data_IF_297339778782
#
_entry.id   IF_297339778782
#
_cell.length_a   1.000
_cell.length_b   1.000
_cell.length_c   1.000
_cell.angle_alpha   90.00
_cell.angle_beta   90.00
_cell.angle_gamma   90.00
#
_symmetry.space_group_name_H-M   'P 1'
#
loop_
_entity.id
_entity.type
_entity.pdbx_description
1 polymer ?
#
# COMPACT_ATOMS: atom_id res chain seq x y z
N UNK A 1 12.13 1.73 -4.80
CA UNK A 1 11.43 2.07 -3.65
C UNK A 1 11.13 3.55 -3.32
N UNK A 2 12.39 4.11 -3.94
CA UNK A 2 12.62 5.96 -3.80
C UNK A 2 11.59 6.22 -4.82
N UNK A 3 11.81 5.83 -6.39
CA UNK A 3 10.85 6.82 -6.99
C UNK A 3 9.14 6.58 -6.65
N UNK A 4 8.90 5.77 -6.82
CA UNK A 4 7.69 5.17 -6.02
C UNK A 4 7.10 5.67 -4.31
N UNK A 5 7.76 5.79 -3.92
CA UNK A 5 7.46 5.90 -2.61
C UNK A 5 7.90 7.25 -1.97
N UNK A 6 8.30 8.12 -2.59
CA UNK A 6 8.56 9.76 -2.41
C UNK A 6 8.13 10.61 -3.40
N UNK A 7 7.33 10.10 -4.16
CA UNK A 7 6.66 10.90 -5.85
C UNK A 7 5.68 11.41 -4.85
N UNK A 8 5.16 11.18 -3.91
CA UNK A 8 3.69 12.17 -3.42
C UNK A 8 4.52 12.14 -1.77
N UNK A 9 4.76 13.53 -1.43
CA UNK A 9 4.85 14.60 -0.20
C UNK A 9 6.01 13.35 0.25
N UNK A 10 7.21 12.86 0.05
CA UNK A 10 8.12 12.37 0.80
C UNK A 10 7.61 11.13 1.15
N UNK A 11 6.89 10.44 0.69
CA UNK A 11 5.97 9.01 0.85
C UNK A 11 4.57 9.31 1.74
N UNK A 12 4.45 10.36 2.33
CA UNK A 12 2.95 10.56 3.16
C UNK A 12 2.23 10.53 2.68
N UNK A 13 2.08 10.07 1.29
CA UNK A 13 0.57 9.43 1.07
C UNK A 13 0.44 7.77 0.11
N UNK A 14 1.70 7.77 0.59
CA UNK A 14 1.99 5.63 0.13
C UNK A 14 2.95 5.86 -0.75
N UNK A 15 2.81 4.51 -1.58
CA UNK A 15 3.55 4.42 -3.17
C UNK A 15 2.84 4.27 -4.17
N UNK A 16 3.42 4.86 -5.01
CA UNK A 16 2.71 5.35 -6.31
C UNK A 16 2.59 4.02 -6.88
N UNK A 17 1.85 4.07 -7.94
CA UNK A 17 1.46 2.59 -8.60
C UNK A 17 2.14 2.17 -9.74
N UNK A 18 2.70 2.97 -10.02
CA UNK A 18 3.51 2.96 -11.62
C UNK A 18 5.05 4.16 -12.12
N UNK A 19 6.00 4.57 -11.13
CA UNK A 19 6.92 5.12 -11.47
C UNK A 19 7.79 4.67 -12.49
N UNK A 20 8.76 4.90 -13.02
CA UNK A 20 10.32 4.73 -13.51
C UNK A 20 11.28 4.92 -12.49
N UNK A 21 12.13 4.72 -12.84
CA UNK A 21 13.19 4.79 -11.65
C UNK A 21 13.81 6.45 -11.34
N UNK A 22 13.28 7.02 -12.77
CA UNK A 22 13.81 8.54 -12.73
C UNK A 22 12.19 9.36 -12.25
N UNK A 23 11.24 8.97 -11.49
CA UNK A 23 10.05 9.68 -10.85
C UNK A 23 9.34 9.76 -12.20
N UNK A 24 9.25 9.40 -13.22
CA UNK A 24 8.46 9.90 -14.41
C UNK A 24 7.28 8.96 -14.11
N UNK A 25 5.94 9.17 -14.87
CA UNK A 25 4.83 8.17 -15.05
C UNK A 25 5.27 7.18 -15.90
N UNK A 26 4.94 5.77 -15.92
CA UNK A 26 5.29 4.89 -16.53
C UNK A 26 4.22 4.92 -18.08
N UNK A 27 3.42 5.67 -17.60
CA UNK A 27 2.44 6.11 -18.50
C UNK A 27 1.87 7.47 -18.59
N UNK A 28 2.14 8.40 -18.99
CA UNK A 28 1.96 10.01 -18.97
C UNK A 28 0.78 10.00 -19.26
N UNK A 29 -0.04 9.39 -20.00
CA UNK A 29 -1.20 9.78 -20.14
C UNK A 29 -2.62 8.98 -19.24
N UNK A 30 -1.82 7.96 -18.63
CA UNK A 30 -2.78 7.40 -18.10
C UNK A 30 -2.46 8.02 -16.44
N UNK A 31 -4.18 7.77 -15.84
CA UNK A 31 -4.26 8.06 -14.39
C UNK A 31 -3.59 7.10 -13.34
N UNK A 32 -3.49 6.00 -13.87
CA UNK A 32 -3.38 4.37 -12.76
C UNK A 32 -1.50 4.93 -12.29
N UNK A 33 -0.64 5.52 -13.24
CA UNK A 33 0.96 5.27 -12.50
C UNK A 33 0.58 6.63 -11.37
N UNK A 34 0.10 7.49 -11.06
CA UNK A 34 -0.04 8.24 -10.36
C UNK A 34 -1.32 7.99 -9.19
N UNK A 35 -1.50 6.79 -9.25
CA UNK A 35 -2.27 6.48 -7.46
C UNK A 35 -1.76 5.47 -7.21
N UNK A 36 -2.16 5.92 -5.32
CA UNK A 36 -2.02 4.76 -4.63
C UNK A 36 -3.01 3.80 -4.58
N UNK A 37 -2.66 3.08 -4.68
CA UNK A 37 -3.67 1.49 -4.80
C UNK A 37 -3.47 0.89 -3.64
N UNK A 38 -4.39 0.99 -2.37
CA UNK A 38 -4.90 0.97 -1.24
C UNK A 38 -4.34 -0.51 -0.85
N UNK A 39 -4.76 -1.93 -1.91
CA UNK A 39 -4.53 -3.05 -1.29
C UNK A 39 -3.01 -3.85 -1.85
N UNK A 40 -2.43 -2.93 -2.84
CA UNK A 40 -1.23 -2.62 -3.34
C UNK A 40 -0.03 -2.26 -2.35
N UNK A 41 -0.20 -1.31 -1.63
CA UNK A 41 0.25 -0.62 -0.68
C UNK A 41 0.89 -1.76 0.68
N UNK A 42 -0.97 -1.99 0.85
CA UNK A 42 -0.58 -3.27 2.25
C UNK A 42 0.26 -4.59 1.70
N UNK A 43 0.07 -4.82 0.58
CA UNK A 43 1.32 -6.34 -0.19
C UNK A 43 2.29 -5.94 0.11
N UNK A 44 2.86 -4.26 -0.63
CA UNK A 44 4.69 -4.00 -0.57
C UNK A 44 5.00 -4.17 0.93
N UNK A 45 4.14 -3.53 1.88
CA UNK A 45 4.44 -3.30 2.92
C UNK A 45 4.38 -4.53 3.71
N UNK A 46 3.74 -5.82 3.68
CA UNK A 46 4.52 -7.18 3.83
C UNK A 46 5.21 -7.62 3.51
N UNK A 47 5.54 -7.44 2.34
CA UNK A 47 6.67 -7.79 1.72
C UNK A 47 7.82 -7.44 2.45
N UNK A 48 7.82 -5.75 2.72
CA UNK A 48 9.18 -5.49 3.32
C UNK A 48 9.15 -5.87 5.08
N UNK A 49 7.84 -6.14 5.67
CA UNK A 49 8.14 -6.67 6.69
C UNK A 49 8.60 -8.11 6.84
N UNK A 50 8.20 -8.93 5.82
CA UNK A 50 8.78 -10.34 5.57
C UNK A 50 10.80 -10.13 5.15
N UNK A 51 11.09 -9.30 5.18
CA UNK A 51 12.23 -8.75 4.33
C UNK A 51 12.99 -8.16 5.82
N UNK A 52 12.61 -8.16 6.93
CA UNK A 52 12.94 -7.54 8.03
C UNK A 52 12.80 -6.12 7.82
N UNK A 53 12.31 -5.54 6.85
CA UNK A 53 12.47 -3.52 7.17
C UNK A 53 11.16 -3.73 7.39
N UNK A 54 10.64 -3.48 8.89
CA UNK A 54 9.84 -3.10 9.55
C UNK A 54 9.71 -1.26 9.40
N UNK A 55 10.23 -0.79 9.57
CA UNK A 55 10.40 0.72 9.19
C UNK A 55 9.96 1.05 8.08
N UNK A 56 10.04 0.22 6.90
CA UNK A 56 9.67 0.83 5.37
C UNK A 56 7.93 0.12 5.23
N UNK A 57 7.68 -0.92 6.06
CA UNK A 57 6.44 -1.42 6.37
C UNK A 57 5.21 -0.98 7.24
N UNK A 58 5.72 -0.37 7.84
CA UNK A 58 5.04 0.92 9.22
C UNK A 58 4.94 2.02 8.28
N UNK A 59 5.87 2.54 7.69
CA UNK A 59 5.31 3.49 6.88
C UNK A 59 4.50 3.96 5.74
N UNK A 60 5.06 2.46 4.90
CA UNK A 60 3.59 2.45 3.98
C UNK A 60 2.30 2.64 4.50
N UNK A 61 2.41 1.25 5.29
CA UNK A 61 0.84 1.05 6.30
C UNK A 61 0.38 2.32 6.56
N UNK A 62 0.90 3.36 7.40
CA UNK A 62 0.40 4.43 8.49
C UNK A 62 0.21 5.57 7.29
N UNK A 63 0.63 5.42 6.13
CA UNK A 63 0.21 6.78 5.04
C UNK A 63 -0.73 6.49 4.64
N UNK A 64 -0.81 5.15 4.22
CA UNK A 64 -2.26 4.72 3.65
C UNK A 64 -3.25 5.13 4.68
N UNK A 65 -3.15 4.51 5.66
CA UNK A 65 -4.10 4.37 6.91
C UNK A 65 -5.03 5.95 7.02
N UNK A 66 -3.53 6.48 7.47
CA UNK A 66 -4.01 8.05 7.41
C UNK A 66 -4.96 8.82 6.66
N UNK A 67 -4.58 8.23 5.25
CA UNK A 67 -5.57 9.10 4.22
C UNK A 67 -6.78 8.69 4.06
N UNK A 68 -7.29 7.25 4.68
CA UNK A 68 -8.55 6.59 4.92
C UNK A 68 -9.12 7.34 5.61
N UNK A 69 -8.54 7.46 6.93
CA UNK A 69 -9.13 8.10 7.94
C UNK A 69 -9.26 9.26 7.97
N UNK A 70 -8.32 10.46 7.57
CA UNK A 70 -8.84 12.03 7.15
C UNK A 70 -9.24 11.94 6.13
N UNK A 71 -9.44 10.94 5.10
CA UNK A 71 -10.69 11.38 3.98
C UNK A 71 -12.57 10.89 4.42
N UNK A 72 -12.35 10.59 6.19
CA UNK A 72 -13.63 9.69 5.71
C UNK A 72 -13.70 8.87 5.61
N UNK A 73 -12.81 7.81 5.39
CA UNK A 73 -13.19 6.90 4.51
C UNK A 73 -13.20 5.22 5.45
N UNK A 74 -13.17 5.39 6.48
CA UNK A 74 -13.18 4.48 7.43
C UNK A 74 -13.39 2.70 6.76
N UNK A 75 -15.18 3.32 6.49
CA UNK A 75 -15.91 2.40 6.43
C UNK A 75 -16.29 1.70 4.44
N UNK A 76 -15.32 2.45 3.98
CA UNK A 76 -15.34 2.39 2.33
C UNK A 76 -14.12 2.79 1.86
N UNK A 77 -12.91 2.00 2.04
CA UNK A 77 -11.21 2.34 1.88
C UNK A 77 -11.71 1.92 0.23
N UNK A 78 -10.85 3.11 -0.55
CA UNK A 78 -11.61 2.99 -1.71
C UNK A 78 -9.78 1.72 -2.11
N UNK A 79 -10.08 1.29 -3.85
CA UNK A 79 -9.45 0.63 -4.55
C UNK A 79 -7.95 1.81 -4.29
N UNK A 80 -8.13 3.15 -4.89
CA UNK A 80 -7.14 4.07 -5.29
C UNK A 80 -7.76 5.48 -4.81
N UNK A 81 -6.20 6.35 -4.08
CA UNK A 81 -6.60 7.20 -3.72
C UNK A 81 -5.35 8.13 -4.76
N UNK A 82 -5.91 9.35 -5.43
CA UNK A 82 -4.55 10.21 -6.04
C UNK A 82 -3.94 10.90 -5.44
N UNK A 83 -3.18 11.89 -5.95
CA UNK A 83 -1.98 13.22 -5.66
C UNK A 83 -3.30 14.32 -4.73
N UNK A 84 -4.38 14.58 -5.83
CA UNK A 84 -5.31 15.54 -5.61
C UNK A 84 -6.12 14.95 -4.44
N UNK A 85 -6.36 13.64 -4.00
CA UNK A 85 -6.92 13.38 -2.87
C UNK A 85 -8.58 13.05 -3.52
N UNK A 86 -8.38 12.25 -4.93
CA UNK A 86 -9.60 12.14 -5.10
C UNK A 86 -9.82 10.43 -5.42
N UNK A 87 -11.02 9.70 -5.47
CA UNK A 87 -11.02 8.21 -4.75
C UNK A 87 -11.88 7.31 -6.06
N UNK A 88 -11.51 6.53 -6.21
CA UNK A 88 -11.66 5.65 -7.18
C UNK A 88 -12.20 4.27 -6.03
N UNK A 89 -13.47 3.49 -6.64
CA UNK A 89 -13.34 2.30 -6.60
C UNK A 89 -13.87 2.35 -4.96
N UNK A 90 -14.17 2.86 -4.04
CA UNK A 90 -15.10 3.03 -2.47
C UNK A 90 -15.53 1.06 -2.13
N UNK A 91 -15.61 0.85 -1.39
CA UNK A 91 -16.01 -0.55 -0.38
C UNK A 91 -15.33 -1.66 -1.82
N UNK A 92 -14.07 -1.23 -2.07
CA UNK A 92 -13.25 -2.27 -2.98
C UNK A 92 -12.49 -3.35 -2.12
N UNK A 93 -12.78 -4.78 -2.10
CA UNK A 93 -12.19 -5.86 -1.06
C UNK A 93 -10.46 -5.98 -1.11
N UNK A 94 -9.61 -5.55 -2.55
CA UNK A 94 -8.30 -5.54 -2.09
C UNK A 94 -7.95 -5.01 -0.93
N UNK A 95 -8.31 -3.86 -0.39
CA UNK A 95 -7.85 -3.06 0.71
C UNK A 95 -7.68 -4.45 2.10
N UNK A 96 -8.41 -5.68 2.10
CA UNK A 96 -8.13 -6.41 3.07
C UNK A 96 -6.51 -7.32 2.64
N UNK A 97 -6.18 -6.93 1.65
CA UNK A 97 -4.66 -7.13 1.79
C UNK A 97 -4.34 -6.41 3.19
N UNK A 98 -4.85 -5.92 4.00
CA UNK A 98 -3.74 -5.33 4.67
C UNK A 98 -3.77 -6.59 6.17
N UNK A 99 -4.27 -7.96 6.22
CA UNK A 99 -4.10 -8.90 6.63
C UNK A 99 -3.04 -9.83 6.43
N UNK A 100 -2.77 -9.46 5.18
CA UNK A 100 -1.26 -9.45 4.88
C UNK A 100 0.27 -9.19 6.27
N UNK A 101 -0.18 -7.89 6.70
CA UNK A 101 0.51 -7.47 7.51
C UNK A 101 0.71 -8.25 9.10
N UNK A 102 -0.32 -8.53 9.49
CA UNK A 102 -0.74 -9.26 10.45
C UNK A 102 -0.66 -11.17 10.55
N UNK A 103 -0.15 -11.27 9.40
CA UNK A 103 -0.11 -12.65 8.87
C UNK A 103 1.56 -12.59 9.07
N UNK A 104 1.75 -11.33 8.84
CA UNK A 104 3.56 -11.68 9.00
C UNK A 104 4.08 -11.19 10.33
N UNK A 105 3.03 -11.18 11.02
CA UNK A 105 3.67 -10.80 13.08
C UNK A 105 2.85 -12.37 13.76
N UNK A 106 2.52 -13.02 12.68
CA UNK A 106 1.94 -14.39 13.46
C UNK A 106 3.28 -15.70 13.51
N UNK A 107 3.29 -16.11 14.37
CA UNK A 107 4.13 -17.64 14.51
C UNK A 107 3.28 -18.25 13.25
N UNK A 108 3.92 -18.53 11.63
CA UNK A 108 3.10 -19.61 10.98
C UNK A 108 3.28 -21.19 11.31
N UNK A 109 4.15 -21.62 12.40
CA UNK A 109 3.95 -22.86 12.69
C UNK A 109 3.01 -23.42 13.82
N UNK A 110 1.68 -22.19 14.02
CA UNK A 110 0.53 -22.23 14.55
C UNK A 110 -0.64 -22.58 13.50
N UNK A 111 0.17 -23.07 12.32
CA UNK A 111 -1.12 -23.08 11.60
C UNK A 111 -0.49 -24.36 10.99
N UNK A 112 -1.80 -25.43 10.93
CA UNK A 112 -1.40 -26.72 10.68
C UNK A 112 -1.26 -27.10 9.34
N UNK A 113 -0.22 -27.62 9.15
CA UNK A 113 0.48 -27.95 7.85
C UNK A 113 1.48 -26.69 7.47
N UNK A 114 1.60 -25.68 7.67
CA UNK A 114 2.78 -24.58 7.86
C UNK A 114 4.02 -25.36 7.27
N UNK A 115 4.54 -26.40 8.01
CA UNK A 115 5.36 -27.14 7.60
C UNK A 115 5.82 -27.95 6.37
N UNK A 116 4.98 -27.99 5.76
CA UNK A 116 4.86 -28.39 4.41
C UNK A 116 5.56 -27.85 3.92
N UNK A 117 6.90 -26.76 3.81
CA UNK A 117 7.40 -26.22 2.54
C UNK A 117 8.50 -26.74 2.51
#
# INVERSE_FOLDING_TARGET
KEACFEAFDGGSLGVANGLRRDGTPLDPNGTHPLEVWTGINFGIASYYRLMGDKQTAQAICSAVVEQVYSGGLQFRTPEAITAVNTYRACHYLRAMAIWGLWATETDWTLIPGADAR
#
